data_IF_888838382585
#
_entry.id   IF_888838382585
#
_cell.length_a   1.000
_cell.length_b   1.000
_cell.length_c   1.000
_cell.angle_alpha   90.00
_cell.angle_beta   90.00
_cell.angle_gamma   90.00
#
_symmetry.space_group_name_H-M   'P 1'
#
loop_
_entity.id
_entity.type
_entity.pdbx_description
1 polymer ?
#
# COMPACT_ATOMS: atom_id res chain seq x y z
N UNK A 1 -18.28 -59.12 -13.20
CA UNK A 1 -17.65 -60.16 -12.69
C UNK A 1 -16.04 -60.23 -13.33
N UNK A 2 -15.05 -60.27 -12.55
CA UNK A 2 -13.74 -60.54 -13.05
C UNK A 2 -13.18 -61.29 -14.22
N UNK A 3 -12.16 -61.02 -14.81
CA UNK A 3 -10.87 -60.75 -14.11
C UNK A 3 -9.93 -60.81 -14.91
N UNK A 4 -8.56 -59.70 -14.96
CA UNK A 4 -7.61 -59.17 -15.16
C UNK A 4 -6.47 -60.45 -15.80
N UNK A 5 -5.74 -60.12 -17.00
CA UNK A 5 -4.49 -61.24 -17.46
C UNK A 5 -3.70 -60.73 -18.44
N UNK A 6 -2.62 -59.76 -18.39
CA UNK A 6 -1.96 -59.25 -19.95
C UNK A 6 -0.20 -60.19 -18.87
N UNK A 7 -0.28 -61.59 -19.24
CA UNK A 7 0.40 -62.16 -19.77
C UNK A 7 1.50 -61.55 -20.25
N UNK A 8 3.14 -61.09 -19.55
CA UNK A 8 4.56 -61.79 -20.25
C UNK A 8 4.74 -61.23 -21.78
N UNK A 9 5.46 -60.28 -21.28
CA UNK A 9 6.51 -59.63 -22.29
C UNK A 9 7.85 -59.60 -21.43
N UNK A 10 8.78 -60.13 -20.75
CA UNK A 10 9.90 -60.17 -20.36
C UNK A 10 10.82 -61.08 -21.27
N UNK A 11 11.64 -60.15 -22.13
CA UNK A 11 13.15 -60.48 -22.53
C UNK A 11 13.73 -59.11 -23.51
N UNK A 12 14.68 -58.65 -22.47
CA UNK A 12 15.70 -58.08 -22.94
C UNK A 12 16.02 -57.17 -22.26
N UNK A 13 16.74 -57.15 -20.81
CA UNK A 13 17.90 -56.28 -20.49
C UNK A 13 18.65 -57.29 -19.63
N UNK A 14 20.26 -57.64 -20.24
CA UNK A 14 20.58 -58.48 -18.96
C UNK A 14 21.14 -57.61 -18.19
N UNK A 15 21.31 -58.62 -16.81
CA UNK A 15 22.18 -58.88 -15.82
C UNK A 15 23.62 -57.63 -15.49
N UNK A 16 24.03 -57.08 -14.88
CA UNK A 16 24.71 -57.75 -13.46
C UNK A 16 24.66 -56.21 -12.46
N UNK A 17 24.94 -57.05 -11.17
CA UNK A 17 25.44 -56.65 -9.79
C UNK A 17 24.90 -55.34 -8.96
N UNK A 18 24.95 -55.57 -7.94
CA UNK A 18 24.47 -54.80 -6.66
C UNK A 18 25.88 -54.68 -5.82
N UNK A 19 24.84 -53.43 -4.69
CA UNK A 19 26.30 -52.63 -4.34
C UNK A 19 27.36 -53.40 -3.03
N UNK A 20 28.37 -53.26 -2.82
CA UNK A 20 28.91 -53.51 -1.46
C UNK A 20 29.51 -51.94 -0.61
N UNK A 21 28.85 -52.14 1.03
CA UNK A 21 29.07 -50.73 1.71
C UNK A 21 30.36 -51.15 2.18
N UNK A 22 31.35 -49.74 2.12
CA UNK A 22 32.18 -49.98 3.83
C UNK A 22 32.18 -48.46 4.62
N UNK A 23 32.39 -48.06 5.24
CA UNK A 23 32.42 -46.91 6.21
C UNK A 23 33.23 -45.75 6.38
N UNK A 24 32.56 -44.10 6.66
CA UNK A 24 33.14 -43.29 6.82
C UNK A 24 33.98 -43.30 7.44
N UNK A 25 34.85 -41.63 7.63
CA UNK A 25 34.46 -40.57 8.79
C UNK A 25 34.69 -39.44 8.35
N UNK A 26 34.12 -38.11 8.32
CA UNK A 26 33.68 -36.85 8.58
C UNK A 26 34.48 -36.23 8.02
N UNK A 27 34.25 -35.21 6.79
CA UNK A 27 34.59 -33.67 7.29
C UNK A 27 33.72 -32.99 6.52
N UNK A 28 33.59 -31.65 6.90
CA UNK A 28 32.23 -30.49 7.35
C UNK A 28 32.76 -30.03 5.67
N UNK A 29 31.39 -29.22 5.21
CA UNK A 29 31.48 -27.71 4.58
C UNK A 29 30.76 -27.58 3.14
N UNK A 30 30.08 -26.68 2.94
CA UNK A 30 28.44 -26.69 2.64
C UNK A 30 28.09 -26.76 1.23
N UNK A 31 27.06 -27.12 0.86
CA UNK A 31 26.15 -27.33 -0.49
C UNK A 31 25.85 -26.05 -1.53
N UNK A 32 26.12 -25.70 -2.22
CA UNK A 32 25.52 -24.21 -3.24
C UNK A 32 24.31 -24.80 -3.66
N UNK A 33 23.12 -23.67 -3.35
CA UNK A 33 21.88 -24.04 -4.61
C UNK A 33 22.09 -23.47 -6.14
N UNK A 34 21.31 -23.99 -6.45
CA UNK A 34 21.56 -24.10 -8.36
C UNK A 34 20.31 -22.83 -8.14
N UNK A 35 20.63 -21.50 -8.29
CA UNK A 35 19.45 -20.60 -9.30
C UNK A 35 19.16 -20.61 -10.13
N UNK A 36 17.97 -20.77 -10.54
CA UNK A 36 17.06 -20.74 -11.55
C UNK A 36 16.94 -19.54 -12.29
N UNK A 37 17.99 -19.78 -13.60
CA UNK A 37 18.24 -18.46 -14.15
C UNK A 37 16.75 -17.82 -14.96
N UNK A 38 16.69 -16.56 -13.93
CA UNK A 38 15.30 -15.43 -14.39
C UNK A 38 15.79 -14.26 -14.70
N UNK A 39 16.94 -13.74 -14.25
CA UNK A 39 17.60 -12.87 -13.66
C UNK A 39 18.71 -11.89 -15.47
N UNK A 40 18.00 -11.05 -16.08
CA UNK A 40 18.86 -10.23 -16.55
C UNK A 40 20.37 -9.70 -16.31
N UNK A 41 21.22 -10.02 -17.12
CA UNK A 41 23.04 -10.50 -17.02
C UNK A 41 23.19 -8.77 -16.30
N UNK A 42 22.42 -7.46 -16.12
CA UNK A 42 22.24 -6.36 -15.40
C UNK A 42 22.88 -6.27 -14.04
N UNK A 43 22.18 -7.04 -13.49
CA UNK A 43 22.13 -6.56 -12.09
C UNK A 43 22.73 -8.10 -11.30
N UNK A 44 23.46 -8.62 -11.90
CA UNK A 44 24.28 -9.84 -11.41
C UNK A 44 25.15 -9.07 -10.31
N UNK A 45 25.74 -8.21 -10.20
CA UNK A 45 26.69 -7.96 -9.58
C UNK A 45 25.97 -6.13 -8.71
N UNK A 46 24.96 -6.07 -8.31
CA UNK A 46 23.95 -5.26 -8.03
C UNK A 46 23.74 -5.54 -6.57
N UNK A 47 24.58 -5.11 -5.19
CA UNK A 47 24.17 -5.06 -3.96
C UNK A 47 22.38 -5.13 -4.06
N UNK A 48 21.88 -6.23 -3.28
CA UNK A 48 19.97 -5.94 -2.80
C UNK A 48 19.77 -4.77 -2.81
N UNK A 49 18.93 -4.03 -3.14
CA UNK A 49 18.74 -2.25 -2.96
C UNK A 49 17.77 -2.46 -1.53
N UNK A 50 18.33 -2.34 -0.41
CA UNK A 50 17.77 -2.05 1.03
C UNK A 50 17.13 -1.32 1.22
N UNK A 51 15.88 -1.41 1.12
CA UNK A 51 14.71 -0.01 1.40
C UNK A 51 14.53 0.35 2.85
N UNK A 52 16.12 0.46 3.30
CA UNK A 52 15.48 1.04 4.85
C UNK A 52 14.71 2.47 4.73
N UNK A 53 13.88 2.31 5.36
CA UNK A 53 13.13 3.26 5.25
C UNK A 53 14.02 4.76 6.16
N UNK A 54 13.96 5.80 5.10
CA UNK A 54 14.82 7.28 5.75
C UNK A 54 14.38 7.86 7.21
N UNK A 55 15.20 7.99 8.30
CA UNK A 55 14.89 8.41 9.66
C UNK A 55 14.23 10.13 9.16
N UNK A 56 13.17 9.71 10.30
CA UNK A 56 12.24 10.59 10.27
C UNK A 56 12.69 11.70 10.84
N UNK A 57 13.98 12.06 11.83
CA UNK A 57 14.37 13.56 12.08
C UNK A 57 14.79 14.43 11.68
N UNK A 58 15.63 13.83 10.10
CA UNK A 58 16.24 14.48 8.59
C UNK A 58 15.60 15.11 7.98
N UNK A 59 13.98 14.88 8.13
CA UNK A 59 13.31 16.07 6.88
C UNK A 59 12.84 17.10 7.54
N UNK A 60 12.68 17.45 8.49
CA UNK A 60 11.68 18.75 9.16
C UNK A 60 12.13 20.22 8.64
N UNK A 61 13.83 20.09 8.42
CA UNK A 61 14.40 21.41 7.91
C UNK A 61 14.31 21.54 6.60
N UNK A 62 13.56 20.54 5.80
CA UNK A 62 13.67 21.39 4.27
C UNK A 62 12.25 21.41 3.58
N UNK A 63 11.72 22.01 4.69
CA UNK A 63 9.91 21.92 3.95
C UNK A 63 9.59 23.60 4.66
N UNK A 64 10.77 24.56 5.12
CA UNK A 64 10.13 25.85 5.51
C UNK A 64 10.67 26.73 4.06
N UNK A 65 11.29 25.80 2.83
CA UNK A 65 11.09 26.69 1.83
C UNK A 65 10.14 26.73 0.77
N UNK A 66 9.24 27.62 0.47
CA UNK A 66 7.54 28.03 0.18
C UNK A 66 7.61 27.09 -1.42
N UNK A 67 6.18 26.18 -1.25
CA UNK A 67 5.87 25.41 -2.01
C UNK A 67 5.17 26.27 -3.07
N UNK A 68 6.01 27.23 -4.20
CA UNK A 68 5.53 27.78 -5.08
C UNK A 68 6.46 27.11 -6.02
N UNK A 69 5.67 26.81 -7.52
CA UNK A 69 6.86 26.51 -8.59
C UNK A 69 6.19 25.23 -9.02
N UNK A 70 5.66 24.10 -9.26
CA UNK A 70 5.25 24.23 -10.91
C UNK A 70 3.83 24.19 -11.17
N UNK A 71 3.31 25.36 -11.08
CA UNK A 71 1.98 25.47 -11.87
C UNK A 71 1.93 25.72 -13.18
N UNK A 72 2.07 24.42 -14.34
CA UNK A 72 2.38 24.42 -15.70
C UNK A 72 0.75 24.91 -16.14
N UNK A 73 0.74 25.98 -16.74
CA UNK A 73 0.20 26.54 -17.56
C UNK A 73 -0.89 25.59 -18.36
N UNK A 74 -2.20 25.47 -18.04
CA UNK A 74 -3.09 24.48 -18.34
C UNK A 74 -3.41 22.90 -18.04
N UNK A 75 -2.95 23.08 -16.32
CA UNK A 75 -3.38 22.42 -15.20
C UNK A 75 -5.04 22.47 -14.80
N UNK A 76 -5.71 21.29 -15.11
CA UNK A 76 -6.99 21.45 -15.21
C UNK A 76 -7.34 21.43 -13.34
N UNK A 77 -7.86 22.28 -13.02
CA UNK A 77 -8.60 22.90 -11.90
C UNK A 77 -9.14 21.27 -11.30
N UNK A 78 -8.35 20.89 -9.92
CA UNK A 78 -8.77 20.02 -8.84
C UNK A 78 -9.75 20.48 -8.36
N UNK A 79 -11.19 20.12 -8.66
CA UNK A 79 -12.41 20.44 -8.35
C UNK A 79 -13.38 19.25 -7.40
N UNK A 80 -13.21 19.31 -6.10
CA UNK A 80 -13.99 18.05 -5.71
C UNK A 80 -15.89 18.51 -5.38
N UNK A 81 -16.99 18.26 -5.80
CA UNK A 81 -18.41 18.19 -5.63
C UNK A 81 -18.86 17.06 -4.13
N UNK A 82 -20.00 17.51 -4.01
CA UNK A 82 -20.42 16.60 -3.50
C UNK A 82 -20.69 14.90 -2.88
N UNK A 83 -20.96 14.14 -4.58
CA UNK A 83 -20.64 13.02 -4.78
C UNK A 83 -19.34 12.66 -4.00
N UNK A 84 -18.34 13.16 -4.14
CA UNK A 84 -16.83 12.97 -4.23
C UNK A 84 -16.72 12.60 -2.14
N UNK A 85 -17.28 13.38 -1.63
CA UNK A 85 -17.45 13.27 -0.11
C UNK A 85 -18.49 12.13 -0.03
N UNK A 86 -19.53 12.26 -0.50
CA UNK A 86 -20.14 10.89 -0.13
C UNK A 86 -19.53 9.32 -0.94
N UNK A 87 -18.56 9.45 -1.57
CA UNK A 87 -17.68 7.94 -2.25
C UNK A 87 -16.86 8.07 -1.28
N UNK A 88 -16.39 8.97 -0.41
CA UNK A 88 -15.37 9.37 0.96
C UNK A 88 -15.48 8.09 1.61
N UNK A 89 -14.84 7.18 2.66
CA UNK A 89 -15.09 6.17 3.47
C UNK A 89 -15.00 6.85 4.55
N UNK A 90 -15.57 7.47 5.90
CA UNK A 90 -15.12 7.07 7.39
C UNK A 90 -15.34 5.98 8.11
N UNK A 91 -14.33 5.89 9.02
CA UNK A 91 -14.02 4.87 10.18
C UNK A 91 -14.06 5.74 11.35
N UNK A 92 -14.95 4.75 12.23
CA UNK A 92 -14.53 6.01 13.66
C UNK A 92 -13.28 4.90 14.52
N UNK A 93 -12.98 3.22 14.12
CA UNK A 93 -12.17 2.78 14.64
C UNK A 93 -10.93 3.20 14.28
N UNK A 94 -9.72 2.96 15.36
CA UNK A 94 -8.61 3.64 15.05
C UNK A 94 -8.07 2.64 14.48
N UNK A 95 -7.05 3.06 14.11
CA UNK A 95 -6.25 2.01 13.03
C UNK A 95 -4.63 2.54 13.99
N UNK A 96 -3.77 0.77 14.05
CA UNK A 96 -2.68 1.23 14.71
C UNK A 96 -1.26 0.92 12.99
N UNK A 97 -0.64 2.13 13.04
CA UNK A 97 0.21 2.14 11.91
C UNK A 97 1.67 1.09 12.24
N UNK A 98 2.31 0.97 11.15
CA UNK A 98 3.46 -0.15 11.50
C UNK A 98 3.50 -1.24 12.38
N UNK A 99 2.13 -1.81 12.11
CA UNK A 99 2.02 -3.06 12.58
C UNK A 99 1.66 -4.13 11.86
N UNK A 100 0.69 -3.70 11.14
CA UNK A 100 0.10 -5.07 10.03
C UNK A 100 1.33 -5.14 8.71
N UNK A 101 1.62 -6.50 8.65
CA UNK A 101 2.57 -6.62 7.80
C UNK A 101 4.35 -6.35 8.25
N UNK A 102 4.17 -5.91 9.45
CA UNK A 102 5.59 -6.03 10.25
C UNK A 102 6.16 -6.68 11.09
N UNK A 103 7.39 -7.00 10.97
CA UNK A 103 8.18 -8.17 12.06
C UNK A 103 8.08 -7.33 13.56
N UNK A 104 9.10 -8.06 14.42
CA UNK A 104 8.94 -7.69 15.75
C UNK A 104 10.34 -6.98 15.44
N UNK A 105 10.89 -6.66 14.52
CA UNK A 105 12.45 -5.84 13.99
C UNK A 105 11.53 -4.59 13.57
N UNK A 106 10.40 -4.33 13.84
CA UNK A 106 9.33 -3.06 13.62
C UNK A 106 9.83 -2.57 11.70
N UNK A 107 10.27 -3.97 11.22
CA UNK A 107 10.41 -3.55 9.41
C UNK A 107 9.62 -4.33 9.01
N UNK A 108 9.24 -3.92 7.63
CA UNK A 108 8.23 -4.45 7.01
C UNK A 108 8.48 -5.79 6.20
N UNK A 109 7.52 -6.80 6.36
CA UNK A 109 7.41 -8.09 5.83
C UNK A 109 7.83 -8.19 4.45
N UNK A 110 8.68 -8.59 3.58
CA UNK A 110 8.39 -8.44 2.01
C UNK A 110 8.72 -10.25 1.90
N UNK A 111 7.50 -10.60 1.21
CA UNK A 111 7.11 -11.63 0.31
C UNK A 111 7.47 -11.98 -1.11
N UNK A 112 7.98 -12.44 -1.97
CA UNK A 112 7.43 -12.40 -3.42
C UNK A 112 6.16 -13.96 -3.54
N UNK A 113 6.10 -14.04 -2.90
CA UNK A 113 5.34 -15.35 -3.55
C UNK A 113 3.81 -15.09 -2.46
N UNK A 114 4.37 -15.13 -1.45
CA UNK A 114 2.93 -15.17 -0.55
C UNK A 114 2.38 -13.45 -0.14
N UNK A 115 3.10 -12.27 -0.65
CA UNK A 115 2.92 -10.88 -0.40
C UNK A 115 1.86 -10.55 -1.23
N UNK A 116 1.51 -9.64 -0.94
CA UNK A 116 0.19 -8.93 -1.52
C UNK A 116 0.78 -7.26 -2.06
N UNK A 117 0.55 -7.07 -3.50
CA UNK A 117 0.85 -5.53 -3.91
C UNK A 117 0.07 -4.84 -3.25
N UNK A 118 0.54 -3.64 -2.42
CA UNK A 118 -0.47 -2.70 -2.14
C UNK A 118 -0.46 -1.40 -3.47
N UNK A 119 -1.62 -0.94 -3.99
CA UNK A 119 -2.07 0.24 -5.21
C UNK A 119 -0.76 1.65 -4.78
N UNK A 120 -1.20 1.92 -3.50
CA UNK A 120 -1.16 3.44 -2.73
C UNK A 120 0.54 3.06 -2.88
N UNK A 121 1.46 2.36 -2.08
CA UNK A 121 2.62 2.18 -1.87
C UNK A 121 3.33 1.43 -3.21
N UNK A 122 2.93 0.71 -3.52
CA UNK A 122 3.66 -0.35 -4.46
C UNK A 122 4.30 -1.39 -3.81
N UNK A 123 4.60 -1.61 -2.48
CA UNK A 123 5.29 -2.38 -1.86
C UNK A 123 4.47 -4.03 -1.76
N UNK A 124 5.20 -4.84 -1.90
CA UNK A 124 4.56 -6.49 -2.14
C UNK A 124 5.31 -6.73 -0.72
N UNK A 125 3.96 -6.77 0.65
CA UNK A 125 4.78 -7.58 1.57
C UNK A 125 3.58 -8.32 2.47
N UNK A 126 3.77 -8.80 3.15
CA UNK A 126 2.31 -9.45 4.32
C UNK A 126 1.40 -8.89 4.41
N UNK A 127 0.95 -9.16 5.35
CA UNK A 127 -0.37 -8.22 6.08
C UNK A 127 -1.58 -8.55 5.52
N UNK A 128 -2.64 -7.46 6.01
CA UNK A 128 -4.24 -7.27 5.82
C UNK A 128 -4.01 -6.81 4.18
N UNK A 129 -4.84 -6.88 3.68
CA UNK A 129 -5.26 -6.14 1.92
C UNK A 129 -6.30 -6.19 1.99
N UNK A 130 -6.87 -5.07 0.90
CA UNK A 130 -8.46 -5.05 0.65
C UNK A 130 -8.92 -5.51 -0.94
N UNK A 131 -9.37 -6.25 -0.94
CA UNK A 131 -9.95 -6.90 -2.52
C UNK A 131 -11.14 -5.85 -2.88
N UNK A 132 -11.43 -5.52 -4.36
CA UNK A 132 -12.62 -4.67 -4.66
C UNK A 132 -13.33 -5.74 -5.75
N UNK A 133 -14.47 -5.30 -5.18
CA UNK A 133 -15.61 -6.29 -5.91
C UNK A 133 -15.94 -5.86 -7.53
N UNK A 134 -15.32 -4.58 -7.62
CA UNK A 134 -15.93 -4.56 -8.99
C UNK A 134 -14.50 -4.73 -10.23
N UNK A 135 -13.38 -4.35 -9.44
CA UNK A 135 -12.36 -5.07 -10.58
C UNK A 135 -11.42 -5.98 -10.11
N UNK A 136 -11.42 -6.56 -9.03
CA UNK A 136 -10.80 -7.91 -8.53
C UNK A 136 -9.39 -7.86 -9.18
N UNK A 137 -8.72 -6.80 -9.57
CA UNK A 137 -6.98 -6.52 -9.87
C UNK A 137 -6.25 -5.99 -8.46
N UNK A 138 -4.76 -5.80 -9.00
CA UNK A 138 -3.97 -4.98 -7.78
C UNK A 138 -4.41 -3.97 -7.38
N UNK A 139 -5.41 -3.22 -8.70
CA UNK A 139 -5.32 -1.31 -8.39
C UNK A 139 -6.60 -1.69 -7.21
N UNK A 140 -7.11 -2.76 -6.79
CA UNK A 140 -8.18 -2.85 -6.00
C UNK A 140 -7.69 -3.23 -4.28
N UNK A 141 -6.27 -3.23 -4.07
CA UNK A 141 -5.09 -4.02 -3.33
C UNK A 141 -5.05 -2.66 -2.34
N UNK A 142 -5.44 -2.76 -1.26
CA UNK A 142 -4.62 -1.28 -0.05
C UNK A 142 -4.52 -2.17 0.69
N UNK A 143 -3.04 -2.07 1.44
CA UNK A 143 -2.37 -1.90 2.74
C UNK A 143 -3.21 -1.03 3.82
N UNK A 144 -3.38 -1.52 5.08
CA UNK A 144 -4.43 -0.79 5.97
C UNK A 144 -3.64 0.44 6.09
N UNK A 145 -2.31 0.78 6.74
CA UNK A 145 -1.30 2.05 6.56
C UNK A 145 -2.61 3.03 5.97
N UNK A 146 -2.12 2.44 3.99
CA UNK A 146 -2.53 3.50 3.39
C UNK A 146 -3.90 3.63 3.08
N UNK A 147 -4.68 2.75 3.23
CA UNK A 147 -6.08 2.77 3.05
C UNK A 147 -6.52 3.60 4.39
N UNK A 148 -6.16 4.10 5.05
CA UNK A 148 -6.68 4.68 6.50
C UNK A 148 -5.70 6.57 6.20
N UNK A 149 -4.60 6.15 5.97
CA UNK A 149 -4.11 7.62 6.35
C UNK A 149 -4.37 8.29 4.82
N UNK A 150 -4.69 7.54 3.65
CA UNK A 150 -5.12 8.20 2.26
C UNK A 150 -6.42 8.52 2.09
N UNK A 151 -7.69 7.55 2.53
CA UNK A 151 -8.84 7.54 2.19
C UNK A 151 -9.61 7.36 3.42
N UNK A 152 -9.48 7.56 4.51
CA UNK A 152 -10.21 6.86 6.14
C UNK A 152 -10.70 6.04 6.47
N UNK A 153 -10.74 4.89 5.92
CA UNK A 153 -11.13 3.93 5.31
C UNK A 153 -10.44 2.93 6.48
N UNK A 154 -11.32 1.43 6.91
CA UNK A 154 -10.24 0.60 7.94
C UNK A 154 -10.25 -0.76 7.27
N UNK A 155 -9.38 -1.11 7.20
CA UNK A 155 -9.21 -2.53 6.07
C UNK A 155 -10.06 -3.54 6.84
N UNK A 156 -10.18 -3.82 8.25
CA UNK A 156 -10.56 -4.95 8.89
C UNK A 156 -12.74 -4.91 8.34
N UNK A 157 -13.33 -3.17 8.42
CA UNK A 157 -14.30 -3.28 7.60
C UNK A 157 -14.78 -3.54 6.39
N UNK A 158 -13.67 -2.89 6.08
CA UNK A 158 -13.74 -3.40 4.28
C UNK A 158 -13.52 -4.77 3.69
N UNK A 159 -12.86 -5.84 4.46
CA UNK A 159 -12.67 -6.77 4.21
C UNK A 159 -13.96 -7.68 4.68
N UNK A 160 -14.93 -7.58 5.34
CA UNK A 160 -16.03 -7.64 6.06
C UNK A 160 -17.31 -7.29 5.02
N UNK A 161 -16.99 -6.32 4.39
CA UNK A 161 -17.95 -5.88 3.13
C UNK A 161 -17.97 -6.25 2.03
N UNK A 162 -18.44 -7.41 1.45
CA UNK A 162 -18.27 -8.29 0.25
C UNK A 162 -18.37 -6.91 -0.79
N UNK A 163 -19.37 -5.86 -1.21
CA UNK A 163 -20.04 -5.07 -2.07
C UNK A 163 -18.77 -3.64 -2.25
N UNK A 164 -17.52 -4.30 -1.44
CA UNK A 164 -16.76 -2.74 -1.13
C UNK A 164 -15.83 -2.29 -2.32
N UNK A 165 -16.39 -1.27 -3.04
CA UNK A 165 -15.64 -1.12 -4.49
C UNK A 165 -14.48 0.43 -4.14
N UNK A 166 -13.09 -0.08 -4.45
CA UNK A 166 -11.74 0.72 -4.06
C UNK A 166 -11.91 2.31 -4.61
N UNK A 167 -10.92 3.21 -4.24
CA UNK A 167 -10.30 4.18 -4.37
C UNK A 167 -10.63 4.39 -5.93
N UNK A 168 -9.67 3.94 -6.92
CA UNK A 168 -9.81 3.78 -8.36
C UNK A 168 -11.33 3.57 -9.31
N UNK A 169 -11.84 2.78 -8.61
CA UNK A 169 -12.74 1.74 -9.13
C UNK A 169 -14.11 3.37 -8.79
N UNK A 170 -14.43 4.02 -7.55
CA UNK A 170 -14.94 5.12 -7.35
C UNK A 170 -14.64 6.35 -8.16
N UNK A 171 -13.64 6.84 -8.52
CA UNK A 171 -12.79 7.73 -9.28
C UNK A 171 -11.80 8.84 -8.56
N UNK A 172 -12.19 8.57 -7.19
CA UNK A 172 -11.10 8.86 -5.65
C UNK A 172 -10.01 8.86 -5.60
N UNK A 173 -9.45 8.37 -6.08
CA UNK A 173 -7.93 7.87 -5.98
C UNK A 173 -6.76 8.92 -5.71
N UNK A 174 -6.07 8.81 -5.08
CA UNK A 174 -5.41 10.09 -4.71
C UNK A 174 -3.79 9.59 -4.62
N UNK A 175 -3.63 8.76 -5.70
CA UNK A 175 -2.25 8.23 -5.90
C UNK A 175 -1.38 8.85 -7.33
N UNK A 176 -0.35 8.86 -7.06
CA UNK A 176 0.62 9.80 -7.71
C UNK A 176 -0.08 9.66 -9.12
N UNK A 177 -0.05 8.88 -9.96
CA UNK A 177 -0.25 8.02 -11.00
C UNK A 177 -1.51 8.38 -11.50
N UNK A 178 -2.91 8.25 -10.64
CA UNK A 178 -4.07 8.45 -10.91
C UNK A 178 -4.25 9.84 -11.02
N UNK A 179 -3.34 10.93 -10.16
CA UNK A 179 -4.05 12.14 -10.07
C UNK A 179 -2.77 12.55 -11.38
N UNK A 180 -1.92 12.11 -11.24
CA UNK A 180 -0.87 12.88 -12.86
C UNK A 180 -2.19 12.47 -14.18
N UNK A 181 -2.69 11.08 -14.19
CA UNK A 181 -3.16 10.86 -15.43
C UNK A 181 -4.69 11.78 -15.21
N UNK A 182 -5.15 12.25 -14.57
CA UNK A 182 -6.02 13.43 -14.30
C UNK A 182 -5.47 14.92 -14.63
N UNK A 183 -4.51 15.03 -14.74
CA UNK A 183 -3.65 16.48 -14.52
C UNK A 183 -3.27 17.52 -13.52
N UNK A 184 -3.40 16.71 -12.40
CA UNK A 184 -3.46 16.71 -11.02
C UNK A 184 -1.80 16.51 -10.09
N UNK A 185 -1.44 17.14 -9.57
CA UNK A 185 0.27 17.56 -8.32
C UNK A 185 -0.17 16.37 -7.86
N UNK A 186 0.65 15.36 -7.92
CA UNK A 186 0.74 13.96 -7.02
C UNK A 186 0.87 14.71 -5.49
N UNK A 187 -0.06 14.16 -4.83
CA UNK A 187 0.29 14.17 -3.33
C UNK A 187 1.08 13.86 -2.42
N UNK A 188 2.34 13.03 -3.29
CA UNK A 188 3.57 13.03 -2.12
C UNK A 188 3.48 12.67 -0.76
N UNK A 189 4.32 13.24 -0.03
CA UNK A 189 4.38 12.76 1.41
C UNK A 189 3.16 13.45 2.68
N UNK A 190 1.92 13.78 1.66
CA UNK A 190 1.21 15.42 2.42
C UNK A 190 0.33 14.30 3.65
N UNK A 191 0.16 13.01 3.98
CA UNK A 191 -0.15 12.44 4.87
C UNK A 191 0.35 12.77 6.15
N UNK A 192 1.58 13.41 6.55
CA UNK A 192 2.50 13.16 7.80
C UNK A 192 1.57 15.21 8.34
N UNK A 193 1.45 15.58 7.26
CA UNK A 193 1.18 17.52 7.24
C UNK A 193 -0.32 17.06 7.67
N UNK A 194 -1.25 16.68 7.10
CA UNK A 194 -2.90 16.69 7.42
C UNK A 194 -2.59 15.80 8.61
N UNK A 195 -1.72 14.67 8.94
CA UNK A 195 -2.24 14.19 10.18
C UNK A 195 -2.10 15.37 11.45
N UNK A 196 -1.08 16.18 11.29
CA UNK A 196 -0.73 17.22 11.95
C UNK A 196 -1.87 18.56 12.27
N UNK A 197 -2.33 18.75 11.28
CA UNK A 197 -3.64 19.72 10.71
C UNK A 197 -5.13 18.95 11.55
N UNK A 198 -5.22 17.46 11.82
CA UNK A 198 -6.19 16.91 12.67
C UNK A 198 -6.92 16.35 11.68
N UNK A 199 -6.93 16.21 10.29
CA UNK A 199 -8.02 15.63 9.50
C UNK A 199 -7.66 14.32 9.52
N UNK A 200 -8.61 13.66 9.16
CA UNK A 200 -9.09 12.37 9.13
C UNK A 200 -8.10 11.39 8.19
N UNK A 201 -8.40 11.90 7.13
CA UNK A 201 -7.42 11.32 6.04
C UNK A 201 -6.93 12.33 4.38
N UNK A 202 -6.01 12.11 4.16
CA UNK A 202 -5.93 12.99 2.80
C UNK A 202 -6.71 13.16 2.17
N UNK A 203 -7.68 12.26 1.52
CA UNK A 203 -8.98 12.06 0.75
C UNK A 203 -9.89 13.34 1.77
N UNK A 204 -9.72 13.60 2.98
CA UNK A 204 -10.97 14.58 3.31
C UNK A 204 -10.19 16.00 3.51
N UNK A 205 -9.11 16.17 3.50
CA UNK A 205 -8.20 17.14 3.38
C UNK A 205 -8.61 17.88 2.13
N UNK A 206 -8.66 17.17 0.89
CA UNK A 206 -8.82 17.55 -0.50
C UNK A 206 -9.83 17.89 -0.81
N UNK A 207 -10.68 17.42 -0.47
CA UNK A 207 -12.26 17.21 -0.92
C UNK A 207 -12.45 18.82 -0.05
N UNK A 208 -12.25 19.20 1.02
CA UNK A 208 -12.61 20.43 1.74
C UNK A 208 -11.48 21.38 1.53
N UNK A 209 -10.23 21.46 0.83
CA UNK A 209 -9.78 22.51 0.85
C UNK A 209 -9.82 23.10 -1.02
N UNK A 210 -10.40 21.41 -2.05
CA UNK A 210 -10.81 22.14 -3.29
C UNK A 210 -12.00 21.60 -3.53
N UNK A 211 -13.08 21.81 -2.39
CA UNK A 211 -14.41 21.66 -2.74
C UNK A 211 -14.53 23.44 -3.66
N UNK A 212 -15.56 23.75 -4.74
CA UNK A 212 -15.81 24.66 -5.00
C UNK A 212 -16.29 25.31 -4.12
N UNK A 213 -15.99 26.51 -3.86
CA UNK A 213 -16.12 27.29 -3.49
C UNK A 213 -18.10 28.09 -3.76
N UNK A 214 -19.32 27.16 -2.98
CA UNK A 214 -19.99 27.93 -3.81
C UNK A 214 -19.79 29.49 -2.89
N UNK A 215 -19.93 30.14 -3.90
CA UNK A 215 -19.89 31.21 -3.59
C UNK A 215 -20.76 32.32 -2.67
N UNK A 216 -20.15 32.52 -1.58
CA UNK A 216 -20.51 33.53 0.12
C UNK A 216 -19.70 34.66 -0.46
N UNK A 217 -20.07 35.45 -1.30
CA UNK A 217 -19.27 36.55 -1.21
C UNK A 217 -19.20 37.21 0.42
N UNK A 218 -18.22 37.97 0.86
CA UNK A 218 -17.91 38.36 2.10
C UNK A 218 -16.35 37.80 3.15
N UNK A 219 -15.39 38.19 2.98
CA UNK A 219 -14.46 38.06 3.96
C UNK A 219 -13.34 36.87 4.27
N UNK A 220 -12.21 37.40 3.71
CA UNK A 220 -10.91 36.44 3.90
C UNK A 220 -10.71 36.06 5.52
N UNK A 221 -10.75 35.73 5.89
CA UNK A 221 -9.96 35.41 7.13
C UNK A 221 -9.18 33.73 6.89
N UNK A 222 -7.95 33.28 6.87
CA UNK A 222 -7.50 32.20 7.05
C UNK A 222 -8.27 31.15 7.83
N UNK A 223 -8.92 30.04 7.54
CA UNK A 223 -8.92 28.67 8.14
C UNK A 223 -7.99 28.62 9.24
N UNK A 224 -8.05 29.09 10.74
CA UNK A 224 -7.25 28.65 11.94
C UNK A 224 -7.88 29.23 12.98
N UNK A 225 -9.29 29.06 13.10
CA UNK A 225 -10.29 30.09 14.17
C UNK A 225 -11.70 29.57 14.42
N UNK A 226 -11.64 27.95 14.29
CA UNK A 226 -12.91 27.30 14.51
C UNK A 226 -12.81 26.71 15.76
N UNK A 227 -11.49 26.21 16.22
CA UNK A 227 -11.29 25.47 17.77
C UNK A 227 -11.41 26.49 19.00
N UNK A 228 -11.42 27.20 18.88
CA UNK A 228 -11.17 28.11 20.48
C UNK A 228 -12.63 28.31 20.99
N UNK A 229 -14.08 28.19 20.39
CA UNK A 229 -15.30 28.63 20.58
C UNK A 229 -15.93 27.59 21.38
N UNK A 230 -15.68 26.67 21.86
CA UNK A 230 -16.37 25.41 22.54
C UNK A 230 -15.55 25.46 24.11
N UNK A 231 -14.36 26.44 24.76
CA UNK A 231 -13.71 25.78 25.78
C UNK A 231 -14.02 27.09 26.96
N UNK A 232 -14.85 28.27 26.34
CA UNK A 232 -15.79 29.13 27.10
C UNK A 232 -16.83 29.26 28.29
N UNK A 233 -17.85 27.77 27.98
CA UNK A 233 -18.94 28.00 27.78
C UNK A 233 -19.07 27.02 29.35
N UNK A 234 -18.37 26.02 29.99
CA UNK A 234 -18.02 25.58 31.78
C UNK A 234 -17.68 26.40 32.60
N UNK A 235 -17.08 27.61 32.51
CA UNK A 235 -16.61 28.04 33.90
C UNK A 235 -17.69 29.29 34.37
N UNK A 236 -18.70 29.13 34.43
CA UNK A 236 -20.07 29.79 35.30
C UNK A 236 -20.79 28.66 35.99
N UNK A 237 -20.52 27.91 37.43
CA UNK A 237 -21.24 28.25 38.57
C UNK A 237 -20.73 27.23 39.22
#
# INVERSE_FOLDING_TARGET
MRKLGIFDMSLKLKSIRTPTVRKTPQRFSPLQPSESSRRSSRLQNGTPVSYSEVDLSKIDKSLEGGHHLLRGEGSKPEIYTEEHEKLSGTTDLSWTFFVDGYGNDGKRIYDPVKGKTCHQCRQKTLGQRTHCSKCQMVQGQFCGDCLYMRYGEHVLEVKKNPDWICPPCRGICNCSLCRQAKGWAPTGALYRKIARLGYKSVAHYLIQTHRASVSSENNSAPVAAKRLLLSQIWKVQ
#
